data_IF_739895681158
#
_entry.id   IF_739895681158
#
_cell.length_a   1.000
_cell.length_b   1.000
_cell.length_c   1.000
_cell.angle_alpha   90.00
_cell.angle_beta   90.00
_cell.angle_gamma   90.00
#
_symmetry.space_group_name_H-M   'P 1'
#
loop_
_entity.id
_entity.type
_entity.pdbx_description
1 polymer ?
#
# COMPACT_ATOMS: atom_id res chain seq x y z
N UNK A 1 -3.38 -43.35 37.48
CA UNK A 1 -2.45 -42.29 38.23
C UNK A 1 -1.98 -41.02 36.67
N UNK A 2 -3.19 -40.16 36.80
CA UNK A 2 -3.03 -39.29 35.74
C UNK A 2 -2.31 -37.97 36.36
N UNK A 3 -0.91 -37.44 35.52
CA UNK A 3 0.11 -36.65 36.02
C UNK A 3 -0.56 -35.29 35.63
N UNK A 4 -1.00 -34.21 36.00
CA UNK A 4 -1.29 -33.09 35.91
C UNK A 4 -0.63 -32.26 35.83
N UNK A 5 -0.12 -31.63 34.46
CA UNK A 5 1.02 -30.51 33.86
C UNK A 5 0.28 -29.31 34.49
N UNK A 6 0.76 -28.95 35.90
CA UNK A 6 0.65 -27.27 35.87
C UNK A 6 1.79 -26.57 34.99
N UNK A 7 0.65 -25.74 34.57
CA UNK A 7 0.71 -24.43 33.59
C UNK A 7 1.35 -23.40 34.60
N UNK A 8 2.90 -23.07 34.94
CA UNK A 8 3.22 -21.79 35.16
C UNK A 8 3.33 -21.04 34.42
N UNK A 9 2.04 -19.70 34.78
CA UNK A 9 1.94 -18.60 34.57
C UNK A 9 3.50 -17.72 35.36
N UNK A 10 4.33 -17.54 33.98
CA UNK A 10 5.69 -16.78 34.42
C UNK A 10 4.73 -14.86 34.61
N UNK A 11 4.59 -14.76 36.06
CA UNK A 11 4.77 -13.20 36.21
C UNK A 11 5.38 -12.62 35.40
N UNK A 12 4.71 -11.99 34.18
CA UNK A 12 5.83 -10.54 33.94
C UNK A 12 5.08 -8.90 34.87
N UNK A 13 5.57 -9.12 35.88
CA UNK A 13 6.02 -7.84 36.19
C UNK A 13 6.01 -6.70 35.50
N UNK A 14 5.19 -5.67 35.01
CA UNK A 14 5.07 -4.55 34.40
C UNK A 14 5.84 -3.69 35.63
N UNK A 15 7.39 -3.67 34.91
CA UNK A 15 7.71 -2.45 35.36
C UNK A 15 7.49 -1.26 34.89
N UNK A 16 6.38 -0.57 35.50
CA UNK A 16 6.22 0.91 35.35
C UNK A 16 7.48 1.67 35.11
N UNK A 17 7.25 2.03 34.38
CA UNK A 17 8.85 3.03 33.69
C UNK A 17 8.50 4.25 34.52
N UNK A 18 9.85 4.52 35.12
CA UNK A 18 9.62 6.20 35.95
C UNK A 18 9.35 6.88 35.46
N UNK A 19 9.30 8.32 35.68
CA UNK A 19 8.47 9.34 35.26
C UNK A 19 9.66 9.46 34.10
N UNK A 20 11.07 9.78 34.68
CA UNK A 20 12.41 10.40 34.00
C UNK A 20 12.55 9.01 32.40
N UNK A 21 12.09 7.96 32.89
CA UNK A 21 12.33 7.18 31.60
C UNK A 21 11.12 7.55 30.65
N UNK A 22 9.77 8.04 30.91
CA UNK A 22 8.56 8.00 30.17
C UNK A 22 8.82 9.61 29.50
N UNK A 23 9.88 10.53 30.48
CA UNK A 23 10.49 11.84 29.90
C UNK A 23 10.98 11.29 28.02
N UNK A 24 11.59 10.47 29.22
CA UNK A 24 13.28 10.40 28.22
C UNK A 24 12.72 9.54 26.78
N UNK A 25 11.77 8.77 27.05
CA UNK A 25 11.28 8.42 25.93
C UNK A 25 9.94 9.14 25.08
N UNK A 26 9.81 9.93 25.49
CA UNK A 26 8.66 10.97 24.80
C UNK A 26 9.53 12.33 24.37
N UNK A 27 10.84 12.11 24.87
CA UNK A 27 12.21 13.37 24.04
C UNK A 27 12.51 12.52 22.80
N UNK A 28 12.77 11.27 23.15
CA UNK A 28 13.29 10.02 21.66
C UNK A 28 12.40 10.28 20.50
N UNK A 29 11.24 10.06 21.36
CA UNK A 29 10.05 10.29 20.14
C UNK A 29 9.61 11.33 20.04
N UNK A 30 9.82 12.65 19.86
CA UNK A 30 9.73 14.17 19.73
C UNK A 30 10.92 13.98 18.86
N UNK A 31 12.05 13.65 19.17
CA UNK A 31 13.16 13.77 18.23
C UNK A 31 13.23 13.23 17.55
N UNK A 32 12.77 11.77 17.25
CA UNK A 32 12.97 10.90 15.83
C UNK A 32 11.44 11.46 15.20
N UNK A 33 10.41 12.07 15.58
CA UNK A 33 9.28 13.15 14.56
C UNK A 33 9.77 14.20 14.24
N UNK A 34 10.82 14.75 15.02
CA UNK A 34 11.55 15.86 14.64
C UNK A 34 12.82 16.16 13.46
N UNK A 35 13.19 14.36 13.62
CA UNK A 35 14.39 14.12 12.72
C UNK A 35 13.56 13.59 11.57
N UNK A 36 11.93 13.46 11.34
CA UNK A 36 11.38 12.87 10.86
C UNK A 36 10.61 14.14 9.73
N UNK A 37 11.10 15.01 10.02
CA UNK A 37 10.85 16.19 8.86
C UNK A 37 10.68 15.43 7.34
N UNK A 38 9.39 15.52 7.26
CA UNK A 38 9.42 14.22 5.67
C UNK A 38 10.52 15.63 4.74
N UNK A 39 11.14 15.56 4.20
CA UNK A 39 11.95 15.35 2.56
C UNK A 39 10.82 15.93 1.86
N UNK A 40 10.15 14.91 1.63
CA UNK A 40 9.00 15.12 0.62
C UNK A 40 7.58 16.05 1.22
N UNK A 41 7.08 16.57 1.12
CA UNK A 41 5.92 17.49 1.26
C UNK A 41 5.02 17.24 0.22
N UNK A 42 3.89 16.65 0.21
CA UNK A 42 2.39 16.59 -0.51
C UNK A 42 2.31 18.15 -1.15
N UNK A 43 2.46 18.31 -2.45
CA UNK A 43 2.16 19.69 -2.95
C UNK A 43 1.12 20.22 -2.67
N UNK A 44 0.09 19.24 -2.20
CA UNK A 44 -1.85 19.19 -2.74
C UNK A 44 -2.05 18.70 -1.51
N UNK A 45 -3.07 19.16 -0.59
CA UNK A 45 -3.98 18.44 0.04
C UNK A 45 -5.08 18.54 -0.88
N UNK A 46 -6.24 17.19 -0.36
CA UNK A 46 -6.93 17.43 -1.43
C UNK A 46 -8.12 16.48 -0.63
N UNK A 47 -9.17 17.24 -0.21
CA UNK A 47 -10.49 16.66 0.94
C UNK A 47 -11.55 16.20 0.00
N UNK A 48 -11.50 14.79 0.50
CA UNK A 48 -12.68 14.20 -0.90
C UNK A 48 -14.08 14.22 -0.02
N UNK A 49 -14.85 13.85 -0.87
CA UNK A 49 -16.57 14.01 -0.58
C UNK A 49 -16.65 11.81 -0.44
N UNK A 50 -16.37 11.39 0.58
CA UNK A 50 -16.68 9.53 0.67
C UNK A 50 -17.89 9.07 -0.01
N UNK A 51 -19.04 10.41 -0.27
CA UNK A 51 -20.21 10.15 -0.31
C UNK A 51 -20.25 9.86 -2.03
N UNK A 52 -19.04 10.49 -2.27
CA UNK A 52 -19.10 10.99 -4.25
C UNK A 52 -18.57 9.64 -4.74
N UNK A 53 -17.38 8.27 -3.77
CA UNK A 53 -16.62 7.62 -4.31
C UNK A 53 -17.12 6.20 -4.91
N UNK A 54 -16.70 5.92 -5.62
CA UNK A 54 -17.31 4.33 -5.97
C UNK A 54 -17.72 3.80 -4.76
N UNK A 55 -18.47 3.14 -4.73
CA UNK A 55 -18.75 1.99 -3.61
C UNK A 55 -17.63 0.59 -3.57
N UNK A 56 -17.21 0.61 -4.12
CA UNK A 56 -15.60 -0.31 -3.78
C UNK A 56 -14.68 0.37 -3.12
N UNK A 57 -14.62 1.38 -2.44
CA UNK A 57 -13.84 2.01 -1.74
C UNK A 57 -14.45 1.89 -0.26
N UNK A 58 -14.46 1.07 0.08
CA UNK A 58 -15.08 0.45 1.28
C UNK A 58 -14.82 1.06 2.34
N UNK A 59 -13.34 0.87 2.87
CA UNK A 59 -12.76 1.90 3.70
C UNK A 59 -13.09 3.64 4.05
N UNK A 60 -13.79 4.08 2.96
CA UNK A 60 -13.73 5.43 3.04
C UNK A 60 -15.34 5.51 3.32
N UNK A 61 -16.04 4.77 2.89
CA UNK A 61 -17.25 5.07 3.05
C UNK A 61 -17.86 4.75 4.46
N UNK A 62 -17.66 3.45 5.20
CA UNK A 62 -17.92 2.67 6.58
C UNK A 62 -17.30 1.89 7.17
N UNK A 63 -16.11 2.81 7.80
CA UNK A 63 -15.32 1.39 8.47
C UNK A 63 -15.54 0.50 9.40
N UNK A 64 -17.23 0.55 9.78
CA UNK A 64 -17.49 -0.76 10.55
C UNK A 64 -18.02 -1.66 9.92
N UNK A 65 -17.80 -1.45 8.25
CA UNK A 65 -18.45 -2.87 7.66
C UNK A 65 -17.16 -4.18 7.80
N UNK A 66 -18.03 -5.51 7.93
CA UNK A 66 -17.17 -7.13 7.21
C UNK A 66 -16.41 -6.58 6.64
N UNK A 67 -16.47 -5.87 5.11
CA UNK A 67 -15.56 -5.93 4.53
C UNK A 67 -14.30 -4.90 4.79
N UNK A 68 -14.42 -3.51 5.38
CA UNK A 68 -13.74 -2.68 5.61
C UNK A 68 -12.57 -3.57 6.97
N UNK A 69 -13.32 -4.34 7.56
CA UNK A 69 -12.82 -5.00 8.94
C UNK A 69 -11.77 -5.66 8.24
N UNK A 70 -12.11 -6.51 7.14
CA UNK A 70 -11.19 -7.41 6.10
C UNK A 70 -9.57 -6.59 5.77
N UNK A 71 -10.05 -5.41 5.69
CA UNK A 71 -8.75 -4.39 5.11
C UNK A 71 -7.75 -4.14 6.27
N UNK A 72 -8.76 -3.67 7.53
CA UNK A 72 -7.87 -3.73 8.43
C UNK A 72 -6.98 -5.00 8.89
N UNK A 73 -7.39 -6.49 8.83
CA UNK A 73 -6.75 -7.82 9.11
C UNK A 73 -5.93 -7.42 8.50
N UNK A 74 -5.68 -7.29 6.60
CA UNK A 74 -4.26 -7.52 5.84
C UNK A 74 -3.35 -6.19 6.30
N UNK A 75 -3.76 -5.22 6.72
CA UNK A 75 -3.42 -4.33 7.22
C UNK A 75 -2.21 -5.02 8.76
N UNK A 76 -3.03 -5.40 9.31
CA UNK A 76 -2.55 -5.91 10.48
C UNK A 76 -1.22 -6.89 10.13
N UNK A 77 -1.77 -7.80 9.42
CA UNK A 77 -1.29 -8.96 8.63
C UNK A 77 0.34 -8.09 8.40
N UNK A 78 -0.14 -7.30 7.38
CA UNK A 78 1.10 -6.85 6.79
C UNK A 78 2.31 -6.07 7.52
N UNK A 79 1.83 -5.14 8.91
CA UNK A 79 2.35 -4.95 9.70
C UNK A 79 3.43 -5.35 10.40
N UNK A 80 2.66 -6.32 11.24
CA UNK A 80 2.88 -7.82 11.60
C UNK A 80 4.41 -8.50 11.25
N UNK A 81 4.18 -8.60 9.63
CA UNK A 81 5.47 -9.01 9.24
C UNK A 81 6.36 -8.35 8.65
N UNK A 82 6.14 -6.85 8.16
CA UNK A 82 7.15 -5.99 8.45
C UNK A 82 8.01 -5.38 9.47
N UNK A 83 7.43 -5.97 10.69
CA UNK A 83 8.13 -5.80 12.11
C UNK A 83 9.43 -6.87 12.02
N UNK A 84 9.20 -7.91 11.78
CA UNK A 84 10.05 -9.53 11.42
C UNK A 84 10.64 -9.01 10.56
N UNK A 85 10.53 -8.94 9.16
CA UNK A 85 11.30 -8.42 7.95
C UNK A 85 11.27 -7.47 7.67
N UNK A 86 12.31 -6.95 6.79
CA UNK A 86 12.15 -5.18 5.81
C UNK A 86 11.03 -5.01 4.99
N UNK A 87 9.96 -4.53 5.52
CA UNK A 87 8.78 -4.53 4.24
C UNK A 87 8.52 -3.38 4.21
N UNK A 88 8.55 -2.24 3.24
CA UNK A 88 7.91 -1.17 2.67
C UNK A 88 7.58 -1.03 1.43
N UNK A 89 7.95 -1.49 0.10
CA UNK A 89 7.47 -1.58 -0.83
C UNK A 89 6.82 -2.86 -1.40
N UNK A 90 5.21 -2.77 -1.48
CA UNK A 90 4.18 -3.91 -1.83
C UNK A 90 4.20 -3.60 -3.16
N UNK A 91 3.95 -4.66 -3.78
CA UNK A 91 3.17 -4.89 -5.04
C UNK A 91 1.52 -5.35 -4.79
N UNK A 92 0.93 -4.53 -5.48
CA UNK A 92 -0.55 -4.89 -5.22
C UNK A 92 -0.54 -5.33 -6.99
N UNK A 93 -1.32 -6.58 -7.16
CA UNK A 93 -1.02 -7.25 -8.41
C UNK A 93 -2.13 -8.33 -8.28
N UNK A 94 -2.80 -8.43 -9.51
CA UNK A 94 -3.49 -9.83 -10.20
C UNK A 94 -3.10 -10.20 -11.57
N UNK A 95 -3.84 -11.34 -11.72
CA UNK A 95 -3.86 -12.16 -12.66
C UNK A 95 -3.86 -11.37 -14.14
N UNK A 96 -5.52 -10.76 -13.67
CA UNK A 96 -6.06 -10.07 -15.13
C UNK A 96 -6.75 -8.68 -14.81
N UNK A 97 -7.65 -8.09 -15.59
CA UNK A 97 -7.84 -6.49 -15.49
C UNK A 97 -9.10 -7.02 -15.02
N UNK A 98 -9.72 -5.96 -14.17
CA UNK A 98 -10.98 -6.09 -13.34
C UNK A 98 -10.81 -6.82 -12.24
N UNK A 99 -9.70 -7.15 -11.35
CA UNK A 99 -10.06 -8.29 -10.50
C UNK A 99 -9.94 -7.48 -9.30
N UNK A 100 -10.23 -5.90 -9.44
CA UNK A 100 -9.82 -4.90 -8.40
C UNK A 100 -9.00 -4.80 -7.27
N UNK A 101 -7.30 -4.69 -8.08
CA UNK A 101 -6.55 -4.11 -7.66
C UNK A 101 -6.23 -2.67 -7.21
N UNK A 102 -6.51 -2.02 -7.78
CA UNK A 102 -7.12 -0.09 -7.19
C UNK A 102 -7.82 0.02 -6.21
N UNK A 103 -9.07 -1.07 -6.22
CA UNK A 103 -9.60 -0.52 -5.12
C UNK A 103 -9.17 -1.45 -3.73
N UNK A 104 -8.45 -2.17 -3.83
CA UNK A 104 -7.33 -3.25 -2.98
C UNK A 104 -6.07 -2.27 -2.06
N UNK A 105 -5.64 -1.65 -3.10
CA UNK A 105 -4.50 -0.75 -3.12
C UNK A 105 -4.92 0.40 -1.98
N UNK A 106 -6.20 1.04 -2.55
CA UNK A 106 -6.48 2.42 -2.11
C UNK A 106 -7.61 1.95 -0.37
N UNK A 107 -8.14 0.88 -0.87
CA UNK A 107 -8.53 0.42 0.78
C UNK A 107 -7.73 0.02 1.73
N UNK A 108 -6.44 -0.88 1.49
CA UNK A 108 -5.56 -1.08 2.11
C UNK A 108 -4.72 0.49 2.75
N UNK A 109 -4.47 1.32 1.70
CA UNK A 109 -4.22 2.33 2.65
C UNK A 109 -4.46 2.96 3.28
N UNK A 110 -5.84 3.11 3.21
CA UNK A 110 -7.35 3.90 4.31
C UNK A 110 -6.72 2.98 5.52
N UNK A 111 -6.44 1.80 5.29
CA UNK A 111 -6.40 1.10 6.43
C UNK A 111 -5.46 1.08 7.32
N UNK A 112 -4.35 0.72 6.59
CA UNK A 112 -3.01 1.51 7.26
C UNK A 112 -2.76 3.06 7.88
N UNK A 113 -3.11 3.88 7.02
CA UNK A 113 -3.71 5.35 7.74
C UNK A 113 -4.07 5.45 8.81
N UNK A 114 -5.35 4.85 9.17
CA UNK A 114 -6.05 4.66 9.92
C UNK A 114 -5.54 4.26 11.57
N UNK A 115 -4.46 3.10 10.93
CA UNK A 115 -3.37 2.66 11.89
C UNK A 115 -2.36 3.45 12.15
N UNK A 116 -2.22 4.59 11.74
CA UNK A 116 -0.89 5.58 11.98
C UNK A 116 -0.10 5.43 11.33
N UNK A 117 0.35 4.61 9.99
CA UNK A 117 1.18 4.52 9.41
C UNK A 117 1.04 5.64 8.03
N UNK A 118 2.24 5.91 7.20
CA UNK A 118 2.75 7.21 6.47
C UNK A 118 2.71 5.90 5.01
N UNK A 119 1.29 6.18 4.79
CA UNK A 119 0.96 5.32 3.36
C UNK A 119 1.67 6.05 1.62
N UNK A 120 2.09 5.79 0.80
CA UNK A 120 2.00 6.16 -0.12
C UNK A 120 1.24 5.20 -1.45
N UNK A 121 0.34 5.50 -2.19
CA UNK A 121 -0.09 4.74 -3.34
C UNK A 121 0.36 5.44 -4.55
N UNK A 122 1.10 4.59 -5.13
CA UNK A 122 1.90 5.47 -6.40
C UNK A 122 1.44 4.35 -7.65
N UNK A 123 0.53 4.84 -8.07
CA UNK A 123 -0.40 4.54 -9.53
C UNK A 123 1.17 4.44 -10.87
N UNK A 124 0.74 2.75 -10.87
CA UNK A 124 2.01 2.02 -11.32
C UNK A 124 1.14 1.22 -13.01
N UNK A 125 -0.04 1.58 -12.85
CA UNK A 125 -0.70 0.58 -14.27
C UNK A 125 -0.70 2.12 -15.18
N UNK A 126 0.57 1.98 -15.98
CA UNK A 126 0.72 3.23 -16.53
C UNK A 126 0.34 3.45 -18.24
N UNK A 127 -0.70 2.22 -18.29
CA UNK A 127 -1.69 1.58 -19.86
C UNK A 127 -2.76 2.30 -19.18
N UNK A 128 -3.52 2.34 -18.02
CA UNK A 128 -4.34 2.37 -17.59
C UNK A 128 -4.80 3.30 -16.09
N UNK A 129 -4.12 4.38 -16.42
CA UNK A 129 -4.38 5.15 -15.09
C UNK A 129 -5.43 5.54 -14.46
N UNK A 130 -6.14 5.32 -13.28
CA UNK A 130 -7.51 5.21 -13.37
C UNK A 130 -7.51 6.08 -11.61
N UNK A 131 -6.37 6.80 -11.01
CA UNK A 131 -6.81 7.27 -9.24
C UNK A 131 -7.44 8.86 -9.58
N UNK A 132 -6.97 9.67 -10.74
CA UNK A 132 -7.69 10.69 -11.34
C UNK A 132 -9.20 10.42 -11.30
N UNK A 133 -9.80 9.25 -11.69
CA UNK A 133 -11.31 9.20 -11.71
C UNK A 133 -11.73 8.68 -10.33
N UNK A 134 -11.14 7.67 -9.99
CA UNK A 134 -11.45 6.79 -8.66
C UNK A 134 -11.90 7.70 -8.00
N UNK A 135 -11.08 8.91 -7.76
CA UNK A 135 -11.32 9.34 -6.62
C UNK A 135 -11.44 10.82 -6.78
N UNK A 136 -11.90 11.63 -8.04
CA UNK A 136 -12.34 12.42 -8.66
C UNK A 136 -11.56 13.70 -8.21
N UNK A 137 -10.00 13.21 -8.07
CA UNK A 137 -9.30 14.02 -8.53
C UNK A 137 -9.13 14.97 -9.89
N UNK A 138 -8.10 16.50 -9.84
CA UNK A 138 -7.50 16.84 -11.07
C UNK A 138 -5.87 17.01 -10.32
N UNK A 139 -5.03 16.69 -11.24
CA UNK A 139 -3.61 16.70 -10.84
C UNK A 139 -3.12 17.53 -12.13
N UNK A 140 -1.68 18.49 -11.76
CA UNK A 140 -1.49 18.96 -12.77
C UNK A 140 0.42 18.68 -12.71
N UNK A 141 0.64 17.92 -11.85
CA UNK A 141 1.79 17.05 -12.23
C UNK A 141 1.28 15.74 -11.40
N UNK A 142 1.96 14.42 -12.34
CA UNK A 142 1.63 12.79 -11.73
C UNK A 142 3.17 12.12 -12.05
N UNK A 143 3.01 11.09 -11.88
CA UNK A 143 4.27 10.07 -11.75
C UNK A 143 5.36 10.40 -12.88
N UNK A 144 4.36 10.32 -14.03
CA UNK A 144 5.17 10.46 -15.47
C UNK A 144 5.61 11.85 -15.64
N UNK A 145 5.35 12.93 -14.97
CA UNK A 145 5.83 14.17 -15.36
C UNK A 145 7.56 14.80 -14.57
N UNK A 146 7.19 13.64 -13.18
CA UNK A 146 8.40 13.63 -12.24
C UNK A 146 9.05 13.22 -12.39
N UNK A 147 9.37 11.74 -13.15
CA UNK A 147 10.19 11.16 -14.01
C UNK A 147 10.57 12.02 -15.25
N UNK A 148 9.86 12.15 -16.69
CA UNK A 148 10.68 12.66 -17.71
C UNK A 148 11.12 14.23 -17.44
N UNK A 149 10.72 15.39 -16.68
CA UNK A 149 10.95 16.49 -16.42
C UNK A 149 11.79 17.08 -15.52
N UNK A 150 11.88 16.06 -14.63
CA UNK A 150 12.94 16.83 -13.57
C UNK A 150 12.28 17.23 -12.30
N UNK A 151 10.80 17.25 -12.48
CA UNK A 151 10.23 17.87 -11.25
C UNK A 151 10.30 17.26 -10.13
N UNK A 152 10.49 18.07 -9.16
CA UNK A 152 10.61 17.51 -7.68
C UNK A 152 9.15 16.19 -7.81
N UNK A 153 10.16 15.16 -7.09
CA UNK A 153 8.84 13.70 -6.92
C UNK A 153 7.54 14.32 -5.89
N UNK A 154 8.45 15.19 -5.09
CA UNK A 154 7.05 15.39 -3.71
C UNK A 154 6.10 16.53 -4.22
N UNK A 155 6.41 17.30 -5.85
CA UNK A 155 5.23 17.88 -6.44
C UNK A 155 4.28 17.23 -7.68
N UNK A 156 4.64 15.76 -7.40
CA UNK A 156 3.48 15.05 -7.48
C UNK A 156 2.93 14.43 -7.07
N UNK A 157 2.85 14.86 -5.43
CA UNK A 157 2.36 14.28 -4.77
C UNK A 157 1.04 14.56 -4.07
N UNK A 158 -0.45 13.62 -3.89
CA UNK A 158 -1.54 14.59 -3.29
C UNK A 158 -1.74 13.61 -1.97
N UNK A 159 -1.83 14.62 -1.13
CA UNK A 159 -2.34 14.14 0.14
C UNK A 159 -4.29 13.62 0.17
N UNK A 160 -4.34 12.72 0.44
CA UNK A 160 -6.29 12.77 0.84
C UNK A 160 -6.98 12.45 2.18
N UNK A 161 -7.63 14.07 2.11
CA UNK A 161 -8.35 13.87 3.55
C UNK A 161 -9.73 13.36 2.91
N UNK A 162 -10.23 12.78 4.72
CA UNK A 162 -9.62 13.04 6.08
C UNK A 162 -8.96 11.81 5.93
N UNK A 163 -8.34 11.07 4.75
CA UNK A 163 -7.96 9.17 5.52
C UNK A 163 -6.67 9.61 5.51
N UNK A 164 -5.83 10.86 5.13
CA UNK A 164 -4.31 11.02 5.88
C UNK A 164 -3.38 9.98 5.10
N UNK A 165 -3.87 9.14 3.90
CA UNK A 165 -2.59 8.52 3.28
C UNK A 165 -2.11 9.65 1.77
N UNK A 166 -1.02 9.16 1.40
CA UNK A 166 -0.58 9.97 -0.16
C UNK A 166 -0.58 9.38 -1.64
N UNK A 167 -1.08 9.58 -2.48
CA UNK A 167 -1.11 9.52 -3.74
C UNK A 167 -0.53 9.86 -4.84
N UNK A 168 0.21 9.53 -5.59
CA UNK A 168 1.26 9.24 -6.43
C UNK A 168 0.26 9.28 -7.87
N UNK A 169 -0.54 9.75 -8.55
CA UNK A 169 -1.19 9.63 -9.77
C UNK A 169 -0.05 9.36 -10.83
N UNK A 170 -0.83 8.88 -12.00
CA UNK A 170 -0.65 8.99 -13.89
C UNK A 170 -1.51 9.83 -14.17
N UNK A 171 -1.07 10.82 -14.80
CA UNK A 171 -2.38 11.86 -15.04
C UNK A 171 -2.97 10.85 -17.13
N UNK A 172 -1.52 10.88 -17.56
CA UNK A 172 -2.33 10.28 -18.95
C UNK A 172 -1.22 9.20 -19.52
N UNK A 173 -2.30 8.08 -20.04
CA UNK A 173 -1.25 6.90 -20.33
C UNK A 173 0.03 7.05 -21.26
N UNK A 174 1.10 5.97 -20.91
CA UNK A 174 2.34 6.25 -21.55
C UNK A 174 2.16 5.29 -22.59
N UNK A 175 2.60 5.18 -23.20
CA UNK A 175 2.91 4.61 -24.70
C UNK A 175 3.95 3.46 -24.39
N UNK A 176 4.90 3.90 -23.93
CA UNK A 176 6.19 3.17 -23.16
C UNK A 176 6.34 2.73 -21.97
N UNK A 177 5.51 1.87 -20.78
CA UNK A 177 5.75 1.92 -19.74
C UNK A 177 6.91 0.92 -19.54
N UNK A 178 7.21 0.19 -20.18
CA UNK A 178 8.48 -0.59 -19.16
C UNK A 178 10.31 0.31 -19.28
N UNK A 179 10.41 1.16 -20.26
CA UNK A 179 11.05 1.40 -20.43
C UNK A 179 11.12 2.89 -19.28
N UNK A 180 10.06 3.23 -18.85
CA UNK A 180 9.83 4.25 -17.60
C UNK A 180 9.76 3.31 -16.42
N UNK A 181 9.37 2.46 -16.28
CA UNK A 181 9.47 1.72 -14.87
C UNK A 181 10.76 0.77 -14.78
N UNK A 182 11.66 1.20 -15.69
CA UNK A 182 12.90 0.02 -15.75
C UNK A 182 14.05 0.94 -15.64
N UNK A 183 13.82 2.26 -16.17
CA UNK A 183 14.90 4.00 -16.25
C UNK A 183 15.10 3.69 -14.44
N UNK A 184 16.40 3.78 -14.34
CA UNK A 184 17.60 4.85 -13.30
C UNK A 184 16.54 5.35 -12.28
N UNK A 185 16.15 6.34 -12.88
CA UNK A 185 15.70 7.43 -12.74
C UNK A 185 13.91 7.09 -11.73
N UNK A 186 13.55 5.77 -12.24
CA UNK A 186 12.36 5.20 -11.21
C UNK A 186 12.64 4.68 -9.94
N UNK A 187 14.09 4.13 -10.15
CA UNK A 187 14.63 3.57 -9.01
C UNK A 187 15.16 4.27 -7.79
N UNK A 188 15.46 5.09 -8.38
CA UNK A 188 15.80 6.96 -7.50
C UNK A 188 15.26 7.22 -6.74
N UNK A 189 13.52 7.60 -7.77
CA UNK A 189 12.34 8.39 -7.17
C UNK A 189 11.75 7.75 -6.24
N UNK A 190 12.15 6.07 -6.45
CA UNK A 190 11.50 5.84 -5.08
C UNK A 190 12.67 5.59 -3.73
N UNK A 191 13.42 5.56 -3.99
CA UNK A 191 14.51 5.98 -3.19
C UNK A 191 14.44 7.24 -2.52
N UNK A 192 14.12 8.13 -2.89
CA UNK A 192 13.20 9.56 -2.16
C UNK A 192 12.39 9.61 -1.48
N UNK A 193 11.64 8.37 -1.67
CA UNK A 193 10.48 8.29 -0.93
C UNK A 193 10.61 7.58 0.30
N UNK A 194 11.47 6.74 0.08
CA UNK A 194 11.40 5.64 1.24
C UNK A 194 11.63 6.36 2.74
N UNK A 195 12.30 7.73 3.03
CA UNK A 195 12.55 7.90 4.39
C UNK A 195 11.37 8.64 5.33
N UNK A 196 10.09 9.29 4.08
CA UNK A 196 8.82 9.67 4.32
C UNK A 196 7.94 9.12 4.22
N UNK A 197 7.88 7.57 3.90
CA UNK A 197 6.90 6.83 4.39
C UNK A 197 6.73 5.27 5.10
N UNK A 198 6.52 4.78 5.86
CA UNK A 198 6.35 3.44 6.25
C UNK A 198 6.17 2.68 5.28
N UNK A 199 5.07 2.48 4.40
CA UNK A 199 4.29 1.70 3.39
C UNK A 199 4.16 2.74 1.95
N UNK A 200 4.96 1.96 0.68
CA UNK A 200 4.46 2.25 -0.62
C UNK A 200 3.91 1.13 -1.41
N UNK A 201 2.44 1.35 -1.60
CA UNK A 201 2.10 0.41 -2.51
C UNK A 201 1.71 0.74 -3.55
N UNK A 202 2.03 -0.07 -4.70
CA UNK A 202 2.59 0.16 -6.17
C UNK A 202 0.88 -0.72 -6.61
N UNK A 203 -0.07 0.29 -7.20
CA UNK A 203 -1.25 -0.10 -7.74
C UNK A 203 -0.37 -0.77 -9.29
N UNK A 204 -0.30 -1.67 -9.72
CA UNK A 204 -0.09 -2.11 -10.92
C UNK A 204 -0.85 -2.66 -12.21
N UNK A 205 -0.62 -2.90 -13.36
CA UNK A 205 -0.91 -3.55 -14.38
C UNK A 205 -1.39 -4.85 -14.17
N UNK A 206 -2.36 -5.89 -15.03
CA UNK A 206 -2.31 -7.02 -14.92
C UNK A 206 -0.77 -7.65 -14.54
N UNK A 207 -0.76 -9.15 -14.38
CA UNK A 207 0.62 -9.76 -14.14
C UNK A 207 0.64 -10.45 -15.62
N UNK A 208 -0.32 -10.93 -16.26
CA UNK A 208 -0.77 -11.65 -17.47
C UNK A 208 -0.80 -10.71 -18.68
N UNK A 209 -1.49 -9.86 -18.53
CA UNK A 209 -1.82 -8.56 -19.58
C UNK A 209 -0.76 -7.93 -19.95
N UNK A 210 0.55 -7.35 -19.20
CA UNK A 210 1.66 -6.70 -20.02
C UNK A 210 2.66 -7.33 -18.77
N UNK A 211 3.84 -7.05 -19.69
CA UNK A 211 5.44 -7.71 -18.88
C UNK A 211 5.77 -6.16 -17.97
N UNK A 212 4.89 -5.55 -18.05
CA UNK A 212 5.82 -4.05 -17.07
C UNK A 212 5.49 -4.14 -15.97
N UNK A 213 4.55 -5.09 -15.49
CA UNK A 213 4.23 -5.61 -14.09
C UNK A 213 5.56 -6.45 -13.48
N UNK A 214 5.88 -7.29 -14.45
CA UNK A 214 7.23 -7.68 -13.82
C UNK A 214 8.46 -7.15 -13.59
N UNK A 215 8.97 -5.90 -14.26
CA UNK A 215 9.95 -4.86 -13.42
C UNK A 215 9.40 -4.35 -12.02
N UNK A 216 8.26 -4.30 -12.10
CA UNK A 216 7.59 -3.38 -10.50
C UNK A 216 8.04 -4.37 -9.68
N UNK A 217 8.07 -6.26 -10.02
CA UNK A 217 8.50 -7.10 -8.21
C UNK A 217 10.09 -6.90 -7.81
N UNK A 218 10.92 -5.85 -9.00
CA UNK A 218 12.09 -5.98 -8.61
C UNK A 218 12.22 -4.91 -7.50
N UNK A 219 11.03 -4.09 -7.53
CA UNK A 219 11.26 -2.86 -6.73
C UNK A 219 10.37 -3.15 -5.49
N UNK A 220 9.84 -3.65 -5.28
CA UNK A 220 8.71 -4.55 -4.27
C UNK A 220 9.28 -5.40 -3.49
N UNK A 221 9.50 -5.67 -2.48
CA UNK A 221 9.95 -6.45 -1.33
C UNK A 221 8.97 -7.52 -1.08
N UNK A 222 7.56 -7.28 -1.02
CA UNK A 222 6.83 -8.18 -1.43
C UNK A 222 5.20 -7.83 -2.32
N UNK A 223 4.66 -8.71 -2.29
CA UNK A 223 3.44 -8.81 -3.12
C UNK A 223 2.23 -8.95 -2.40
N UNK A 224 0.77 -8.49 -2.71
CA UNK A 224 -0.33 -8.85 -2.29
C UNK A 224 -0.85 -9.13 -3.59
N UNK A 225 -1.70 -10.80 -3.96
CA UNK A 225 -2.40 -11.01 -5.47
C UNK A 225 -3.30 -10.48 -4.91
N UNK A 226 -4.58 -10.36 -5.70
CA UNK A 226 -5.30 -9.47 -5.85
C UNK A 226 -6.27 -10.79 -6.93
N UNK A 227 -7.50 -11.94 -6.44
CA UNK A 227 -8.02 -12.54 -7.00
C UNK A 227 -9.61 -12.10 -7.19
N UNK A 228 -10.24 -12.90 -8.66
CA UNK A 228 -11.69 -12.25 -8.13
C UNK A 228 -12.66 -13.33 -8.19
N UNK A 229 -13.27 -13.52 -6.69
CA UNK A 229 -13.74 -14.98 -6.62
C UNK A 229 -14.57 -15.38 -7.36
N UNK A 230 -15.26 -16.41 -8.25
CA UNK A 230 -15.66 -17.13 -9.18
C UNK A 230 -15.65 -16.91 -10.85
N UNK A 231 -14.22 -16.29 -10.61
CA UNK A 231 -13.34 -15.80 -12.13
C UNK A 231 -12.59 -15.89 -12.29
N UNK A 232 -11.48 -15.72 -11.51
CA UNK A 232 -10.15 -16.39 -11.44
C UNK A 232 -9.51 -17.31 -11.72
N UNK A 233 -9.20 -18.07 -12.61
CA UNK A 233 -8.84 -19.82 -12.77
C UNK A 233 -7.57 -20.07 -12.00
N UNK A 234 -7.72 -21.31 -11.30
CA UNK A 234 -6.35 -21.41 -10.71
C UNK A 234 -5.49 -21.43 -11.90
N UNK A 235 -5.37 -22.24 -12.99
CA UNK A 235 -4.53 -21.96 -14.03
C UNK A 235 -3.86 -20.21 -14.33
N UNK A 236 -4.96 -19.58 -14.32
CA UNK A 236 -3.97 -18.22 -14.71
C UNK A 236 -3.79 -17.49 -13.14
N UNK A 237 -3.83 -17.75 -11.93
CA UNK A 237 -3.49 -17.76 -10.93
C UNK A 237 -1.67 -18.32 -11.08
N UNK A 238 -1.80 -19.57 -11.04
CA UNK A 238 -0.46 -20.50 -11.52
C UNK A 238 0.45 -19.46 -12.29
N UNK A 239 -0.11 -18.75 -13.59
CA UNK A 239 0.69 -18.30 -14.91
C UNK A 239 1.15 -17.14 -13.95
N UNK A 240 0.17 -16.51 -13.52
CA UNK A 240 0.27 -15.38 -12.56
C UNK A 240 1.40 -14.75 -11.94
N UNK A 241 1.76 -15.92 -10.80
CA UNK A 241 2.41 -16.02 -10.01
C UNK A 241 4.04 -16.72 -10.38
N UNK A 242 4.45 -17.49 -11.30
CA UNK A 242 5.26 -18.07 -11.95
C UNK A 242 6.29 -16.52 -12.27
N UNK A 243 6.40 -15.73 -12.27
CA UNK A 243 7.56 -14.76 -12.32
C UNK A 243 7.65 -14.16 -10.64
N UNK A 244 7.03 -14.41 -9.70
CA UNK A 244 6.82 -14.03 -8.52
C UNK A 244 7.90 -15.20 -7.77
N UNK A 245 8.58 -15.13 -7.34
CA UNK A 245 9.20 -16.38 -6.11
C UNK A 245 8.64 -16.21 -4.91
N UNK A 246 8.18 -17.27 -4.55
CA UNK A 246 7.58 -18.17 -3.16
C UNK A 246 7.37 -16.58 -1.44
N UNK A 247 8.80 -16.27 -1.60
CA UNK A 247 9.13 -15.55 -0.52
C UNK A 247 8.50 -14.00 -0.62
N UNK A 248 8.35 -13.43 -1.53
CA UNK A 248 7.80 -12.56 -2.36
C UNK A 248 6.28 -12.06 -2.18
N UNK A 249 6.01 -13.62 -1.97
CA UNK A 249 4.18 -13.71 -1.96
C UNK A 249 3.83 -13.33 -0.54
N UNK A 250 3.00 -12.12 0.07
CA UNK A 250 2.43 -12.00 1.35
C UNK A 250 1.31 -12.53 1.52
N UNK A 251 0.81 -12.78 0.33
CA UNK A 251 -0.74 -13.50 0.76
C UNK A 251 -1.43 -13.07 -0.56
N UNK A 252 -2.90 -13.41 -0.58
CA UNK A 252 -3.74 -13.73 -1.71
C UNK A 252 -5.07 -12.60 -0.91
N UNK A 253 -5.34 -11.89 -2.10
CA UNK A 253 -6.82 -11.09 -1.31
C UNK A 253 -8.24 -11.72 -2.75
N UNK A 254 -8.73 -12.13 -1.76
CA UNK A 254 -10.14 -13.31 -2.56
C UNK A 254 -10.83 -11.92 -2.75
N UNK A 255 -11.07 -11.03 -3.80
CA UNK A 255 -12.04 -9.87 -3.73
C UNK A 255 -13.10 -10.57 -4.30
N UNK A 256 -14.25 -9.45 -3.85
CA UNK A 256 -15.64 -9.71 -4.67
C UNK A 256 -16.36 -11.33 -4.68
N UNK A 257 -15.85 -11.99 -3.07
CA UNK A 257 -16.48 -12.55 -2.75
C UNK A 257 -17.68 -12.82 -2.08
N UNK A 258 -18.64 -13.45 -2.42
CA UNK A 258 -19.94 -13.80 -1.43
C UNK A 258 -19.87 -13.95 0.01
N UNK A 259 -20.37 -13.74 0.86
CA UNK A 259 -20.02 -14.25 2.43
C UNK A 259 -19.67 -15.75 2.22
N UNK A 260 -19.00 -16.58 2.00
CA UNK A 260 -18.88 -17.78 3.07
C UNK A 260 -19.76 -17.47 4.06
N UNK A 261 -20.96 -18.19 4.05
CA UNK A 261 -21.82 -18.41 5.11
C UNK A 261 -21.09 -19.95 5.89
#
# INVERSE_FOLDING_TARGET
>A
KKGGQTFDFVNYSLNAATPSEIEQRNRELAAHEAARQSLIRPSREVTIDAARLPLQLISFQDANTTAAEEYNRLAVLLMTTASEQPIKRVLVASAQHGEGRTSVALNLACALSLAQRRVLVAETDLQKPSFLDFLGLSAEVGLTDALAKGISAGSAVVRIQPFGFDVLPTREQVKHPAELLSSPSFGEMLALFDPDYDFILFDSSPLLAVADTSLLVRHADTTVLVIRSGKTTSGQISKAIAPLTPEKILGVVLNRADRIT
#
